data_IF_847419298054
#
_entry.id   IF_847419298054
#
_cell.length_a   1.000
_cell.length_b   1.000
_cell.length_c   1.000
_cell.angle_alpha   90.00
_cell.angle_beta   90.00
_cell.angle_gamma   90.00
#
_symmetry.space_group_name_H-M   'P 1'
#
loop_
_entity.id
_entity.type
_entity.pdbx_description
1 polymer ?
#
# COMPACT_ATOMS: atom_id res chain seq x y z
N UNK A 1 4.30 32.47 7.53
CA UNK A 1 3.26 32.79 6.56
C UNK A 1 1.86 32.43 6.67
N UNK A 2 1.19 33.19 6.87
CA UNK A 2 0.00 32.42 7.25
C UNK A 2 -0.36 31.66 6.46
N UNK A 3 -1.70 30.92 6.58
CA UNK A 3 -2.51 30.26 5.82
C UNK A 3 -3.55 31.28 5.09
N UNK A 4 -3.79 32.02 5.25
CA UNK A 4 -4.67 32.93 4.67
C UNK A 4 -4.12 33.76 3.13
N UNK A 5 -2.80 33.64 3.43
CA UNK A 5 -2.34 34.08 2.21
C UNK A 5 -1.53 33.38 0.89
N UNK A 6 -2.00 32.02 1.39
CA UNK A 6 -1.52 31.00 0.35
C UNK A 6 -2.57 30.51 -0.28
N UNK A 7 -4.14 30.65 0.67
CA UNK A 7 -5.26 31.00 -0.15
C UNK A 7 -5.54 31.98 -1.12
N UNK A 8 -5.62 33.11 -0.59
CA UNK A 8 -5.52 34.37 -1.85
C UNK A 8 -4.52 34.43 -2.91
N UNK A 9 -3.35 33.72 -2.84
CA UNK A 9 -2.54 33.42 -4.08
C UNK A 9 -3.12 32.18 -4.68
N UNK A 10 -3.43 31.06 -4.70
CA UNK A 10 -4.06 30.17 -5.30
C UNK A 10 -5.48 30.36 -5.44
N UNK A 11 -6.49 31.73 -5.33
CA UNK A 11 -7.44 32.01 -5.99
C UNK A 11 -7.30 33.20 -7.40
N UNK A 12 -6.18 34.16 -6.74
CA UNK A 12 -6.05 35.05 -8.06
C UNK A 12 -5.63 34.17 -9.04
N UNK A 13 -4.95 33.41 -8.51
CA UNK A 13 -4.00 32.61 -9.82
C UNK A 13 -5.14 31.64 -10.91
N UNK A 14 -5.92 31.27 -9.84
CA UNK A 14 -7.26 30.02 -10.77
C UNK A 14 -8.24 31.19 -11.59
N UNK A 15 -8.40 32.01 -11.24
CA UNK A 15 -9.55 33.18 -12.02
C UNK A 15 -8.35 33.99 -13.21
N UNK A 16 -7.42 34.30 -13.32
CA UNK A 16 -6.70 34.48 -14.17
C UNK A 16 -6.19 33.58 -14.95
N UNK A 17 -6.27 32.32 -14.45
CA UNK A 17 -5.85 31.21 -15.72
C UNK A 17 -7.44 30.56 -16.55
N UNK A 18 -8.62 31.04 -15.83
CA UNK A 18 -9.91 30.62 -16.21
C UNK A 18 -10.27 32.11 -17.24
N UNK A 19 -9.09 33.01 -17.15
CA UNK A 19 -9.56 34.51 -18.20
C UNK A 19 -8.97 33.92 -19.42
N UNK A 20 -7.87 33.17 -19.38
CA UNK A 20 -7.12 33.16 -20.84
C UNK A 20 -7.05 31.70 -21.52
N UNK A 21 -8.24 30.60 -20.82
CA UNK A 21 -8.80 29.95 -21.52
C UNK A 21 -9.76 30.27 -22.66
N UNK A 22 -9.52 29.28 -24.13
CA UNK A 22 -10.20 29.32 -24.98
C UNK A 22 -11.86 29.05 -25.39
N UNK A 23 -12.84 29.47 -25.40
CA UNK A 23 -14.52 29.20 -25.31
C UNK A 23 -14.32 27.51 -25.20
N UNK A 24 -13.80 26.91 -26.19
CA UNK A 24 -13.97 25.24 -25.73
C UNK A 24 -13.48 24.79 -24.51
N UNK A 25 -12.26 25.02 -23.97
CA UNK A 25 -11.86 25.09 -22.62
C UNK A 25 -12.47 25.27 -21.91
N UNK A 26 -12.91 26.28 -21.58
CA UNK A 26 -13.92 27.08 -20.62
C UNK A 26 -15.11 26.65 -20.62
N UNK A 27 -15.52 26.08 -21.58
CA UNK A 27 -17.05 25.40 -21.68
C UNK A 27 -16.33 24.23 -20.70
N UNK A 28 -15.43 23.52 -21.00
CA UNK A 28 -14.85 22.08 -20.71
C UNK A 28 -15.14 21.98 -18.87
N UNK A 29 -14.26 23.39 -18.40
CA UNK A 29 -14.00 23.70 -17.34
C UNK A 29 -15.37 23.77 -16.49
N UNK A 30 -16.24 24.98 -16.93
CA UNK A 30 -17.58 24.86 -16.01
C UNK A 30 -18.51 23.55 -16.39
N UNK A 31 -18.20 23.02 -17.45
CA UNK A 31 -19.10 21.41 -16.95
C UNK A 31 -18.17 20.66 -16.25
N UNK A 32 -17.18 20.40 -15.46
CA UNK A 32 -16.43 19.91 -15.29
C UNK A 32 -16.45 19.95 -13.26
N UNK A 33 -16.51 21.88 -13.34
CA UNK A 33 -17.18 22.45 -11.87
C UNK A 33 -18.37 21.70 -11.42
N UNK A 34 -19.62 22.00 -12.41
CA UNK A 34 -20.60 21.38 -12.11
C UNK A 34 -20.95 20.44 -12.13
N UNK A 35 -20.19 19.12 -12.69
CA UNK A 35 -20.45 17.53 -12.45
C UNK A 35 -19.56 17.49 -10.95
N UNK A 36 -18.43 18.00 -10.63
CA UNK A 36 -17.83 18.09 -9.32
C UNK A 36 -18.34 18.56 -8.31
N UNK A 37 -19.43 19.53 -8.38
CA UNK A 37 -20.18 20.06 -7.61
C UNK A 37 -21.35 19.15 -7.14
N UNK A 38 -21.60 18.60 -8.09
CA UNK A 38 -23.01 16.91 -8.28
C UNK A 38 -22.45 16.56 -7.65
N UNK A 39 -21.26 15.64 -7.39
CA UNK A 39 -20.71 14.60 -6.93
C UNK A 39 -20.62 14.50 -5.37
N UNK A 40 -20.69 15.94 -4.86
CA UNK A 40 -20.47 16.31 -3.95
C UNK A 40 -19.06 17.19 -3.05
N UNK A 41 -18.05 17.68 -3.97
CA UNK A 41 -17.51 18.15 -4.26
C UNK A 41 -17.60 19.76 -3.32
N UNK A 42 -16.21 19.90 -2.31
CA UNK A 42 -16.68 21.16 -1.96
C UNK A 42 -15.78 22.31 -3.03
N UNK A 43 -15.92 23.44 -2.72
CA UNK A 43 -15.37 24.62 -3.48
C UNK A 43 -13.73 24.99 -3.60
N UNK A 44 -13.12 23.97 -2.17
CA UNK A 44 -11.69 24.53 -1.62
C UNK A 44 -11.55 23.15 -2.96
N UNK A 45 -11.92 22.15 -2.57
CA UNK A 45 -11.35 21.03 -3.39
C UNK A 45 -11.61 20.84 -5.07
N UNK A 46 -12.55 21.20 -5.15
CA UNK A 46 -12.84 21.89 -6.51
C UNK A 46 -11.24 22.76 -7.44
N UNK A 47 -11.39 23.76 -6.78
CA UNK A 47 -10.34 24.88 -7.14
C UNK A 47 -8.89 24.15 -6.89
N UNK A 48 -9.08 23.94 -5.64
CA UNK A 48 -7.65 22.42 -5.79
C UNK A 48 -7.07 21.92 -6.90
N UNK A 49 -8.52 21.23 -7.10
CA UNK A 49 -8.11 20.06 -8.86
C UNK A 49 -7.90 21.17 -9.66
N UNK A 50 -8.32 21.87 -10.03
CA UNK A 50 -8.47 23.45 -11.22
C UNK A 50 -6.86 23.83 -10.98
N UNK A 51 -6.59 24.26 -9.76
CA UNK A 51 -5.15 25.00 -9.97
C UNK A 51 -4.40 23.67 -10.62
N UNK A 52 -4.17 22.54 -10.81
CA UNK A 52 -3.56 21.70 -11.13
C UNK A 52 -3.66 21.70 -12.22
N UNK A 53 -4.63 21.68 -13.55
CA UNK A 53 -5.18 21.36 -14.49
C UNK A 53 -5.25 22.61 -15.52
N UNK A 54 -5.40 23.58 -14.88
CA UNK A 54 -5.38 25.45 -15.71
C UNK A 54 -4.34 25.40 -15.93
N UNK A 55 -3.11 25.51 -15.62
CA UNK A 55 -1.63 25.63 -16.12
C UNK A 55 -1.30 25.03 -17.58
N UNK A 56 -1.49 23.52 -17.18
CA UNK A 56 -1.48 22.54 -18.17
C UNK A 56 -2.51 22.98 -19.82
N UNK A 57 -3.60 23.15 -19.60
CA UNK A 57 -4.41 23.46 -20.56
C UNK A 57 -4.19 24.93 -21.31
N UNK A 58 -3.94 26.02 -20.23
CA UNK A 58 -3.09 27.05 -20.59
C UNK A 58 -1.92 27.23 -21.91
N UNK A 59 -1.09 26.33 -21.28
CA UNK A 59 0.16 25.74 -22.18
C UNK A 59 -0.06 24.90 -23.23
N UNK A 60 -1.51 23.99 -23.67
CA UNK A 60 -1.72 23.22 -24.23
C UNK A 60 -2.40 23.53 -25.36
N UNK A 61 -3.01 24.55 -25.32
CA UNK A 61 -3.93 25.54 -26.07
C UNK A 61 -3.23 26.03 -27.07
N UNK A 62 -2.10 26.62 -26.51
CA UNK A 62 -1.47 27.50 -27.72
C UNK A 62 -1.12 26.62 -29.04
N UNK A 63 -0.73 25.23 -28.85
CA UNK A 63 -0.53 23.94 -29.55
C UNK A 63 -1.87 23.64 -30.62
N UNK A 64 -2.78 24.08 -29.88
CA UNK A 64 -4.00 23.63 -30.39
C UNK A 64 -5.00 23.22 -29.70
N UNK A 65 -4.22 21.80 -28.69
CA UNK A 65 -4.86 21.21 -27.91
C UNK A 65 -6.13 21.62 -26.53
N UNK A 66 -7.08 20.37 -26.68
CA UNK A 66 -8.07 21.09 -26.32
C UNK A 66 -8.31 20.43 -24.90
N UNK A 67 -8.86 21.03 -23.88
CA UNK A 67 -8.91 20.60 -22.00
C UNK A 67 -9.52 18.77 -22.40
N UNK A 68 -10.36 18.71 -23.44
CA UNK A 68 -10.68 17.30 -23.64
C UNK A 68 -9.96 16.17 -24.07
N UNK A 69 -9.23 16.37 -25.25
CA UNK A 69 -8.02 15.61 -25.52
C UNK A 69 -6.82 15.86 -24.64
N UNK A 70 -6.78 16.52 -23.38
CA UNK A 70 -6.03 16.17 -22.37
C UNK A 70 -6.42 15.41 -21.53
N UNK A 71 -7.57 15.06 -21.01
CA UNK A 71 -7.93 14.72 -19.51
C UNK A 71 -9.38 13.89 -19.72
N UNK A 72 -9.85 13.49 -21.45
CA UNK A 72 -10.99 12.84 -21.78
C UNK A 72 -12.45 13.47 -21.45
N UNK A 73 -13.46 12.87 -21.48
CA UNK A 73 -14.47 13.57 -21.19
C UNK A 73 -14.56 14.34 -20.19
N UNK A 74 -15.64 15.24 -19.46
CA UNK A 74 -15.76 16.05 -18.33
C UNK A 74 -16.28 14.62 -17.48
N UNK A 75 -17.16 13.53 -17.99
CA UNK A 75 -17.66 12.14 -17.13
C UNK A 75 -16.73 10.94 -16.92
N UNK A 76 -15.63 11.31 -18.04
CA UNK A 76 -14.50 10.36 -17.51
C UNK A 76 -13.40 10.90 -16.00
N UNK A 77 -13.17 12.40 -16.54
CA UNK A 77 -12.43 13.44 -15.72
C UNK A 77 -13.07 13.30 -14.23
N UNK A 78 -14.38 13.64 -13.80
CA UNK A 78 -14.97 13.44 -12.93
C UNK A 78 -14.56 11.83 -12.06
N UNK A 79 -14.88 11.05 -12.91
CA UNK A 79 -14.66 9.69 -11.73
C UNK A 79 -13.21 9.41 -11.33
N UNK A 80 -12.71 10.45 -12.42
CA UNK A 80 -11.38 9.88 -11.99
C UNK A 80 -11.01 10.47 -10.97
N UNK A 81 -11.37 11.52 -10.89
CA UNK A 81 -10.94 12.71 -9.61
C UNK A 81 -12.17 12.14 -8.32
N UNK A 82 -12.77 11.49 -8.56
CA UNK A 82 -13.89 10.70 -7.57
C UNK A 82 -12.79 9.60 -7.36
N UNK A 83 -12.55 9.01 -7.69
CA UNK A 83 -11.27 7.56 -7.64
C UNK A 83 -10.41 8.22 -7.04
N UNK A 84 -10.14 9.29 -6.86
CA UNK A 84 -8.96 9.87 -6.14
C UNK A 84 -7.66 9.59 -7.06
N UNK A 85 -6.81 10.13 -6.97
CA UNK A 85 -5.12 10.04 -7.54
C UNK A 85 -4.86 8.78 -7.92
N UNK A 86 -4.56 8.41 -9.13
CA UNK A 86 -4.50 7.07 -10.11
C UNK A 86 -3.31 6.17 -9.23
N UNK A 87 -3.27 5.80 -8.30
CA UNK A 87 -2.52 5.51 -7.09
C UNK A 87 -1.10 4.26 -8.23
N UNK A 88 -0.24 4.99 -8.90
CA UNK A 88 0.53 4.51 -9.40
C UNK A 88 0.95 2.71 -9.63
N UNK A 89 0.01 2.10 -10.42
CA UNK A 89 -0.13 0.35 -10.25
C UNK A 89 1.29 0.35 -9.44
N UNK A 90 2.44 0.72 -10.00
CA UNK A 90 3.67 1.01 -9.26
C UNK A 90 4.22 1.71 -7.62
N UNK A 91 3.47 1.74 -7.80
CA UNK A 91 3.46 2.90 -6.04
C UNK A 91 3.26 1.57 -4.97
N UNK A 92 3.98 1.23 -4.29
CA UNK A 92 3.72 0.80 -2.94
C UNK A 92 3.68 1.10 -1.83
N UNK A 93 3.10 0.82 -0.91
CA UNK A 93 2.98 1.40 0.93
C UNK A 93 4.59 1.57 1.29
N UNK A 94 4.36 2.50 1.93
CA UNK A 94 5.35 2.87 2.39
C UNK A 94 6.14 1.00 2.94
N UNK A 95 7.19 0.98 2.98
CA UNK A 95 8.26 -0.07 3.89
C UNK A 95 7.82 0.00 5.03
N UNK A 96 7.50 0.46 5.93
CA UNK A 96 7.23 -0.50 7.80
C UNK A 96 5.55 -1.00 7.17
N UNK A 97 4.86 -0.58 6.46
CA UNK A 97 3.10 -1.21 6.26
C UNK A 97 3.10 -2.72 5.66
N UNK A 98 4.36 -2.58 5.09
CA UNK A 98 4.68 -3.68 4.02
C UNK A 98 5.15 -4.94 5.13
N UNK A 99 6.11 -4.02 5.94
CA UNK A 99 6.78 -5.25 7.20
C UNK A 99 5.57 -5.57 7.71
N UNK A 100 5.18 -4.66 8.48
CA UNK A 100 3.72 -5.01 9.36
C UNK A 100 3.10 -6.07 8.98
N UNK A 101 2.37 -6.01 7.56
CA UNK A 101 1.13 -6.59 6.73
C UNK A 101 2.10 -8.65 6.62
N UNK A 102 3.38 -7.96 6.13
CA UNK A 102 3.88 -9.58 6.12
C UNK A 102 4.32 -10.12 7.08
N UNK A 103 4.31 -9.50 8.48
CA UNK A 103 5.13 -9.99 9.57
C UNK A 103 3.90 -10.57 10.40
N UNK A 104 3.07 -10.08 10.32
CA UNK A 104 1.66 -10.79 10.77
C UNK A 104 1.28 -11.56 10.31
N UNK A 105 1.31 -11.52 8.72
CA UNK A 105 1.01 -12.92 8.16
C UNK A 105 1.84 -13.97 8.41
N UNK A 106 2.79 -14.07 8.62
CA UNK A 106 3.85 -15.18 8.76
C UNK A 106 3.69 -15.42 9.91
N UNK A 107 3.95 -14.96 11.04
CA UNK A 107 3.81 -15.10 12.58
C UNK A 107 2.50 -15.41 13.10
N UNK A 108 1.55 -14.66 12.20
CA UNK A 108 0.02 -15.54 12.53
C UNK A 108 -0.30 -16.98 11.99
N UNK A 109 0.29 -17.21 10.58
CA UNK A 109 0.37 -18.45 10.18
C UNK A 109 1.15 -19.68 11.12
N UNK A 110 2.27 -18.69 11.69
CA UNK A 110 2.61 -20.07 12.71
C UNK A 110 2.12 -20.42 13.47
N UNK A 111 1.87 -19.50 14.35
CA UNK A 111 0.96 -19.71 15.68
C UNK A 111 0.07 -20.40 15.39
N UNK A 112 -0.63 -20.39 14.43
CA UNK A 112 -1.67 -21.25 14.22
C UNK A 112 -1.74 -22.37 13.94
N UNK A 113 -0.67 -22.82 12.85
CA UNK A 113 0.07 -23.90 12.94
C UNK A 113 0.14 -24.45 14.27
N UNK A 114 1.34 -24.11 14.90
CA UNK A 114 1.58 -24.56 16.34
C UNK A 114 0.77 -25.13 17.07
N UNK A 115 -0.66 -24.00 17.24
CA UNK A 115 -1.14 -24.27 18.04
C UNK A 115 -2.52 -25.14 17.61
N UNK A 116 -3.03 -25.38 16.40
CA UNK A 116 -3.48 -26.96 15.71
C UNK A 116 -2.50 -27.97 15.90
N UNK A 117 -1.56 -28.00 15.70
CA UNK A 117 -0.58 -29.18 16.23
C UNK A 117 -0.57 -29.99 17.39
N UNK A 118 -0.49 -28.63 18.15
CA UNK A 118 -0.86 -29.21 19.85
C UNK A 118 -2.00 -29.39 20.23
N UNK A 119 -2.90 -29.09 19.56
CA UNK A 119 -4.23 -29.27 19.63
C UNK A 119 -4.59 -30.67 19.42
N UNK A 120 -3.71 -30.98 18.23
CA UNK A 120 -4.25 -32.48 17.90
C UNK A 120 -3.32 -33.53 18.02
N UNK A 121 -2.37 -32.93 18.72
CA UNK A 121 -0.91 -34.28 19.02
C UNK A 121 -0.46 -33.29 20.41
N UNK A 122 -1.20 -33.67 21.59
CA UNK A 122 -0.12 -32.87 22.82
C UNK A 122 0.92 -34.09 23.04
N UNK A 123 0.41 -35.17 22.89
CA UNK A 123 1.94 -35.91 23.42
C UNK A 123 2.81 -35.78 22.37
N UNK A 124 2.96 -35.48 21.03
CA UNK A 124 4.36 -35.24 20.36
C UNK A 124 5.49 -35.02 20.55
N UNK A 125 6.61 -35.81 20.85
CA UNK A 125 8.00 -35.53 21.29
C UNK A 125 8.75 -33.97 20.39
N UNK A 126 7.94 -33.98 19.30
CA UNK A 126 8.38 -32.16 18.66
C UNK A 126 7.98 -31.45 19.84
N UNK A 127 9.40 -30.79 19.80
CA UNK A 127 9.24 -28.95 20.58
C UNK A 127 8.29 -28.35 20.32
N UNK A 128 7.15 -27.66 20.73
CA UNK A 128 6.52 -26.46 20.06
C UNK A 128 7.36 -25.00 19.85
N UNK A 129 7.08 -24.54 19.35
CA UNK A 129 7.41 -23.27 19.29
C UNK A 129 7.39 -22.35 20.09
N UNK A 130 8.45 -21.90 21.03
CA UNK A 130 8.53 -20.98 22.16
C UNK A 130 7.75 -19.59 21.67
N UNK A 131 7.47 -19.19 23.15
CA UNK A 131 6.84 -17.53 22.75
C UNK A 131 7.85 -16.55 22.00
N UNK A 132 9.53 -16.83 22.51
CA UNK A 132 10.61 -15.79 21.75
C UNK A 132 10.67 -16.19 20.82
N UNK A 133 10.33 -17.38 20.09
CA UNK A 133 10.96 -18.29 18.90
C UNK A 133 9.55 -17.43 17.88
N UNK A 134 8.16 -17.55 18.61
CA UNK A 134 7.25 -17.07 17.68
C UNK A 134 7.57 -15.55 17.71
N UNK A 135 8.03 -14.35 18.71
CA UNK A 135 8.37 -13.04 18.37
C UNK A 135 8.98 -12.75 17.15
N UNK A 136 10.68 -14.01 17.24
CA UNK A 136 11.07 -13.78 16.28
C UNK A 136 10.53 -13.93 14.46
N UNK A 137 9.83 -15.28 14.36
CA UNK A 137 9.21 -15.27 13.29
C UNK A 137 8.06 -14.46 13.02
N UNK A 138 7.38 -13.83 13.86
CA UNK A 138 6.91 -12.22 13.06
C UNK A 138 8.15 -11.07 12.73
N UNK A 139 9.19 -11.06 13.56
CA UNK A 139 9.93 -9.84 12.81
C UNK A 139 10.75 -10.38 11.89
N UNK A 140 11.30 -11.92 11.55
CA UNK A 140 11.87 -12.20 10.44
C UNK A 140 11.33 -12.15 9.48
N UNK A 141 9.55 -13.02 9.46
CA UNK A 141 9.06 -12.88 8.69
C UNK A 141 8.21 -11.59 7.81
N UNK A 142 8.65 -10.40 8.84
CA UNK A 142 8.05 -9.15 8.33
C UNK A 142 9.81 -8.85 7.30
N UNK A 143 10.26 -9.01 7.70
CA UNK A 143 11.59 -8.43 7.06
C UNK A 143 11.96 -9.62 5.31
N UNK A 144 11.51 -10.87 5.47
CA UNK A 144 11.48 -11.64 4.09
C UNK A 144 10.68 -10.63 3.22
N UNK A 145 9.00 -10.62 3.89
CA UNK A 145 7.95 -10.41 2.86
C UNK A 145 8.33 -8.70 2.37
N UNK A 146 9.08 -8.23 3.29
CA UNK A 146 9.56 -6.72 2.61
C UNK A 146 10.67 -7.22 1.68
N UNK A 147 11.53 -7.76 1.44
CA UNK A 147 12.44 -8.57 1.01
C UNK A 147 11.76 -8.71 -0.45
N UNK A 148 10.74 -9.80 -0.20
CA UNK A 148 10.22 -10.33 -1.54
C UNK A 148 9.01 -9.19 -1.95
N UNK A 149 8.44 -8.53 -1.51
CA UNK A 149 8.18 -7.17 -1.99
C UNK A 149 9.19 -6.17 -2.27
N UNK A 150 9.74 -5.69 -1.94
CA UNK A 150 10.54 -4.74 -3.12
C UNK A 150 11.32 -5.53 -4.45
N UNK A 151 11.29 -6.71 -4.15
CA UNK A 151 11.96 -6.92 -5.39
C UNK A 151 11.18 -8.06 -6.53
N UNK A 152 9.41 -7.51 -6.21
CA UNK A 152 8.91 -8.40 -6.60
C UNK A 152 9.23 -8.16 -8.57
N UNK A 153 8.82 -8.97 -9.24
CA UNK A 153 8.70 -8.53 -10.80
C UNK A 153 8.30 -7.45 -11.72
N UNK A 154 9.08 -6.59 -12.17
CA UNK A 154 7.72 -5.35 -12.61
C UNK A 154 7.57 -6.53 -14.60
N UNK A 155 5.71 -6.67 -14.45
CA UNK A 155 4.84 -6.89 -15.09
C UNK A 155 4.99 -6.45 -16.44
N UNK A 156 4.72 -4.73 -16.36
CA UNK A 156 4.84 -3.65 -17.13
C UNK A 156 6.51 -3.40 -17.95
N UNK A 157 7.60 -4.47 -17.78
CA UNK A 157 8.54 -3.99 -18.22
C UNK A 157 8.91 -5.32 -19.50
N UNK A 158 9.42 -4.90 -20.26
CA UNK A 158 10.26 -5.97 -21.39
C UNK A 158 10.42 -7.39 -20.93
N UNK A 159 10.11 -8.58 -21.55
CA UNK A 159 10.85 -9.74 -21.36
C UNK A 159 12.33 -9.64 -21.46
N UNK A 160 12.91 -9.91 -19.94
CA UNK A 160 13.92 -9.80 -19.61
C UNK A 160 14.94 -8.69 -18.88
N UNK A 161 13.85 -7.81 -18.53
CA UNK A 161 14.27 -6.67 -17.79
C UNK A 161 12.69 -6.42 -16.49
N UNK A 162 12.60 -7.57 -16.48
CA UNK A 162 11.52 -8.01 -15.00
C UNK A 162 11.96 -8.12 -14.19
N UNK A 163 13.40 -8.10 -13.86
CA UNK A 163 14.22 -8.47 -12.54
C UNK A 163 13.66 -10.02 -11.95
N UNK A 164 13.13 -10.70 -12.53
CA UNK A 164 13.02 -11.91 -12.17
C UNK A 164 13.91 -12.94 -11.48
N UNK A 165 15.01 -12.89 -11.92
CA UNK A 165 16.42 -13.86 -11.55
C UNK A 165 16.31 -13.05 -9.97
N UNK A 166 16.57 -11.56 -10.19
CA UNK A 166 16.88 -11.19 -8.97
C UNK A 166 15.75 -11.00 -7.66
N UNK A 167 14.96 -11.54 -8.23
CA UNK A 167 13.43 -11.67 -7.29
C UNK A 167 13.45 -13.25 -6.80
N UNK A 168 13.79 -13.95 -7.49
CA UNK A 168 14.09 -15.55 -7.49
C UNK A 168 15.48 -15.90 -6.59
N UNK A 169 16.34 -15.35 -6.54
CA UNK A 169 17.31 -15.05 -5.60
C UNK A 169 17.36 -14.61 -4.11
N UNK A 170 17.07 -13.09 -4.31
CA UNK A 170 15.97 -12.46 -3.13
C UNK A 170 15.77 -13.54 -2.25
N UNK A 171 14.23 -13.68 -2.95
CA UNK A 171 13.00 -14.36 -2.08
C UNK A 171 13.96 -15.54 -1.50
N UNK A 172 14.84 -16.19 -2.48
CA UNK A 172 15.23 -17.65 -1.82
C UNK A 172 16.07 -17.26 -0.61
N UNK A 173 16.87 -16.28 -0.55
CA UNK A 173 18.28 -16.11 0.20
C UNK A 173 17.31 -15.62 1.62
N UNK A 174 16.05 -14.86 1.21
CA UNK A 174 15.66 -14.41 2.57
C UNK A 174 15.09 -15.58 3.23
N UNK A 175 14.15 -16.27 2.44
CA UNK A 175 13.82 -17.77 3.30
C UNK A 175 14.50 -18.19 4.02
N UNK A 176 15.76 -18.85 3.12
CA UNK A 176 16.49 -19.56 3.89
C UNK A 176 17.09 -18.95 5.23
N UNK A 177 17.82 -18.21 5.28
CA UNK A 177 18.15 -16.89 5.94
C UNK A 177 16.45 -17.07 7.47
N UNK A 178 15.79 -16.83 6.72
CA UNK A 178 14.95 -17.00 8.07
C UNK A 178 14.70 -18.32 8.75
N UNK A 179 14.56 -19.42 7.60
CA UNK A 179 14.22 -20.88 8.39
C UNK A 179 15.95 -21.12 9.14
N UNK A 180 17.13 -20.43 8.75
CA UNK A 180 18.10 -20.78 9.71
C UNK A 180 18.08 -20.03 11.01
N UNK A 181 17.35 -19.19 11.03
CA UNK A 181 17.35 -18.17 12.36
C UNK A 181 15.87 -18.13 13.08
N UNK A 182 15.06 -19.23 12.80
CA UNK A 182 13.98 -19.67 13.13
C UNK A 182 14.58 -20.92 14.09
N UNK A 183 15.31 -22.14 13.18
CA UNK A 183 16.10 -23.31 13.86
C UNK A 183 16.80 -23.04 14.77
N UNK A 184 17.84 -21.98 14.24
CA UNK A 184 18.85 -21.54 15.45
C UNK A 184 18.32 -21.03 17.28
N UNK A 185 17.31 -19.87 16.82
CA UNK A 185 16.46 -19.44 17.62
C UNK A 185 15.54 -20.71 19.11
N UNK A 186 15.23 -21.81 17.91
CA UNK A 186 14.92 -23.00 19.13
C UNK A 186 15.46 -24.00 19.77
N UNK A 187 17.03 -23.76 18.88
CA UNK A 187 17.99 -24.80 19.52
C UNK A 187 18.88 -23.94 20.73
N UNK A 188 19.30 -23.02 20.61
CA UNK A 188 19.75 -21.79 21.43
C UNK A 188 19.43 -20.87 22.35
N UNK A 189 18.31 -20.46 22.13
CA UNK A 189 17.68 -20.04 23.18
C UNK A 189 16.56 -20.67 24.32
N UNK A 190 17.30 -20.53 25.55
CA UNK A 190 16.90 -21.53 26.82
C UNK A 190 15.45 -21.69 27.02
N UNK A 191 14.83 -22.73 27.18
CA UNK A 191 13.46 -22.40 27.79
C UNK A 191 12.88 -22.24 28.58
N UNK A 192 13.64 -21.72 29.27
CA UNK A 192 13.42 -19.97 30.36
C UNK A 192 13.06 -19.40 29.83
N UNK A 193 13.42 -18.95 28.71
CA UNK A 193 13.07 -17.96 28.34
C UNK A 193 12.08 -18.06 26.82
N UNK A 194 12.41 -19.37 26.20
CA UNK A 194 11.24 -19.78 25.26
C UNK A 194 10.35 -20.40 25.66
N UNK A 195 9.58 -19.65 26.41
CA UNK A 195 8.28 -20.57 27.19
C UNK A 195 7.73 -20.85 26.39
N UNK A 196 7.05 -22.44 26.21
CA UNK A 196 6.06 -22.91 25.74
C UNK A 196 4.60 -22.26 26.45
N UNK A 197 3.78 -22.35 25.34
CA UNK A 197 2.41 -21.33 26.08
C UNK A 197 1.41 -22.89 25.65
N UNK A 198 0.08 -23.02 26.00
CA UNK A 198 -0.86 -24.01 25.97
C UNK A 198 -1.19 -23.51 24.55
N UNK A 199 -2.18 -24.46 23.79
CA UNK A 199 -2.51 -24.34 22.29
C UNK A 199 -3.25 -23.31 21.79
N UNK A 200 -4.42 -22.85 23.17
CA UNK A 200 -5.29 -21.69 23.55
C UNK A 200 -4.70 -20.53 22.81
N UNK A 201 -3.31 -20.13 23.20
CA UNK A 201 -2.89 -18.85 23.06
C UNK A 201 -2.00 -19.14 21.80
N UNK A 202 -1.76 -19.69 21.87
CA UNK A 202 -1.07 -19.42 19.88
C UNK A 202 -2.25 -19.55 18.67
N UNK A 203 -3.28 -20.15 19.14
CA UNK A 203 -4.53 -20.17 18.57
C UNK A 203 -5.18 -18.64 18.32
N UNK A 204 -5.25 -18.02 19.69
CA UNK A 204 -6.10 -16.72 19.78
C UNK A 204 -4.64 -15.76 19.86
N UNK A 205 -3.25 -15.90 19.39
CA UNK A 205 -2.21 -15.03 18.67
C UNK A 205 -2.47 -14.70 17.20
N UNK A 206 -2.46 -16.03 16.72
CA UNK A 206 -2.56 -16.46 15.43
C UNK A 206 -4.21 -15.60 14.57
N UNK A 207 -5.21 -15.89 15.27
CA UNK A 207 -6.23 -15.18 14.87
C UNK A 207 -6.33 -13.94 15.40
N UNK A 208 -5.51 -13.50 16.24
CA UNK A 208 -5.63 -12.10 16.49
C UNK A 208 -4.94 -11.14 15.57
N UNK A 209 -3.74 -11.40 15.09
CA UNK A 209 -2.74 -11.40 14.03
C UNK A 209 -2.60 -11.07 12.72
N UNK A 210 -4.12 -12.47 12.14
CA UNK A 210 -4.60 -12.07 11.07
C UNK A 210 -5.71 -11.29 10.74
N UNK A 211 -6.23 -11.48 12.14
CA UNK A 211 -7.33 -10.58 12.01
C UNK A 211 -6.95 -8.83 11.57
N UNK A 212 -6.00 -8.75 12.66
CA UNK A 212 -5.16 -7.34 12.66
C UNK A 212 -4.90 -6.68 11.43
N UNK A 213 -3.99 -8.26 10.41
CA UNK A 213 -3.61 -7.88 9.44
C UNK A 213 -4.57 -7.48 8.12
N UNK A 214 -5.85 -8.02 7.98
CA UNK A 214 -6.55 -7.73 6.92
C UNK A 214 -7.72 -6.54 7.68
N UNK A 215 -7.84 -5.87 9.44
CA UNK A 215 -7.91 -4.80 9.59
C UNK A 215 -7.00 -3.73 8.78
N UNK A 216 -5.90 -3.77 9.34
CA UNK A 216 -4.55 -2.48 8.75
C UNK A 216 -4.63 -2.40 7.32
N UNK A 217 -4.20 -3.85 7.07
CA UNK A 217 -4.55 -3.48 5.28
C UNK A 217 -5.64 -3.13 4.55
N UNK A 218 -6.82 -3.28 5.08
CA UNK A 218 -8.30 -2.61 4.65
C UNK A 218 -8.38 -0.65 4.98
N UNK A 219 -7.88 -0.64 6.25
CA UNK A 219 -7.36 0.89 6.76
C UNK A 219 -6.56 1.81 6.24
N UNK A 220 -5.15 1.34 5.88
CA UNK A 220 -4.20 1.53 5.59
C UNK A 220 -4.27 1.39 4.01
N UNK A 221 -4.64 0.99 3.49
CA UNK A 221 -5.10 0.63 2.04
C UNK A 221 -3.22 0.04 1.88
N UNK A 222 -2.88 -0.88 2.17
CA UNK A 222 -1.54 -0.80 2.21
C UNK A 222 -1.86 -2.02 0.75
N UNK A 223 -0.97 -2.04 -0.58
CA UNK A 223 -0.66 -1.81 -1.92
C UNK A 223 1.12 -2.42 -1.67
N UNK A 224 0.94 -3.50 -2.87
CA UNK A 224 2.94 -4.40 -3.13
C UNK A 224 2.90 -5.25 -1.73
N UNK A 225 2.14 -5.66 -0.74
CA UNK A 225 2.06 -6.53 0.08
C UNK A 225 1.51 -7.87 -0.68
N UNK A 226 2.24 -9.04 -0.69
CA UNK A 226 2.24 -10.52 -1.34
C UNK A 226 0.71 -10.84 0.14
N UNK A 227 -0.56 -11.02 -1.02
CA UNK A 227 -1.59 -10.96 -1.02
C UNK A 227 -2.56 -9.64 -0.17
#
# INVERSE_FOLDING_TARGET
>A
MSEQNVQEEVVVSVDALKAELTNKNEQFIYQLERALKEAGFDEAQIEKELSVMLPEIVEKQKAGVTARQLFGTVTERVQSIVAGPVKDPDAKSPDWQIAVDGGLLVGGLFALVTGVMLMLNPSSDTQPMGLFTLLINFIAGAFVMLAISKNAPKFDNPKGQRGYIRYLVVSTVAMVAWLILVVLSQQYIPSVINIVMSYEWYLLIGAAALAGKFYLKKKLNIVGSVM
#
